data_IF_761556977453
#
_entry.id   IF_761556977453
#
_cell.length_a   1.000
_cell.length_b   1.000
_cell.length_c   1.000
_cell.angle_alpha   90.00
_cell.angle_beta   90.00
_cell.angle_gamma   90.00
#
_symmetry.space_group_name_H-M   'P 1'
#
loop_
_entity.id
_entity.type
_entity.pdbx_description
1 polymer ?
#
# COMPACT_ATOMS: atom_id res chain seq x y z
N UNK A 1 0.25 -14.36 -4.36
CA UNK A 1 0.70 -15.19 -4.83
C UNK A 1 1.95 -15.08 -4.79
N UNK A 2 3.08 -16.30 -4.97
CA UNK A 2 4.19 -16.66 -4.62
C UNK A 2 4.46 -17.26 -5.98
N UNK A 3 5.55 -17.29 -6.61
CA UNK A 3 6.29 -17.94 -8.27
C UNK A 3 7.34 -18.65 -7.28
N UNK A 4 7.63 -20.00 -7.64
CA UNK A 4 8.50 -20.80 -7.31
C UNK A 4 9.88 -20.47 -7.92
N UNK A 5 11.05 -21.03 -7.34
CA UNK A 5 12.59 -20.82 -8.44
C UNK A 5 12.32 -21.47 -9.47
N UNK A 6 12.07 -22.92 -9.35
CA UNK A 6 11.69 -23.70 -10.71
C UNK A 6 10.37 -24.16 -11.12
N UNK A 7 10.24 -22.70 -11.40
CA UNK A 7 8.63 -22.71 -12.55
C UNK A 7 8.92 -23.41 -13.69
N UNK A 8 7.35 -23.66 -14.38
CA UNK A 8 7.18 -23.91 -15.88
C UNK A 8 6.33 -23.04 -15.98
N UNK A 9 6.71 -22.76 -17.71
CA UNK A 9 5.60 -21.70 -18.27
C UNK A 9 3.99 -22.10 -17.86
N UNK A 10 3.67 -23.22 -17.92
CA UNK A 10 1.90 -22.84 -17.91
C UNK A 10 1.65 -23.22 -16.41
N UNK A 11 2.53 -23.34 -15.74
CA UNK A 11 2.04 -22.79 -13.85
C UNK A 11 1.89 -21.38 -13.87
N UNK A 12 2.92 -20.81 -14.40
CA UNK A 12 3.51 -19.28 -14.21
C UNK A 12 1.93 -18.41 -15.46
N UNK A 13 1.55 -19.33 -16.12
CA UNK A 13 0.28 -18.65 -17.37
C UNK A 13 -1.21 -19.35 -16.41
N UNK A 14 -1.15 -20.28 -15.46
CA UNK A 14 -2.13 -20.56 -14.51
C UNK A 14 -1.89 -19.29 -13.69
N UNK A 15 -0.98 -19.27 -12.83
CA UNK A 15 -1.01 -17.88 -11.42
C UNK A 15 -0.92 -16.54 -12.50
N UNK A 16 -0.79 -16.03 -13.61
CA UNK A 16 -1.23 -14.66 -14.65
C UNK A 16 -2.59 -14.73 -14.84
N UNK A 17 -3.30 -15.72 -15.10
CA UNK A 17 -4.91 -16.13 -15.52
C UNK A 17 -5.70 -15.92 -13.93
N UNK A 18 -5.21 -16.18 -12.89
CA UNK A 18 -5.84 -16.36 -11.70
C UNK A 18 -5.89 -15.09 -11.27
N UNK A 19 -4.83 -14.51 -11.37
CA UNK A 19 -4.25 -12.82 -11.04
C UNK A 19 -5.16 -12.27 -11.74
N UNK A 20 -5.19 -12.18 -12.94
CA UNK A 20 -6.25 -10.86 -13.62
C UNK A 20 -7.51 -11.45 -13.84
N UNK A 21 -8.16 -12.42 -13.82
CA UNK A 21 -9.62 -12.72 -14.08
C UNK A 21 -10.26 -14.01 -12.62
N UNK A 22 -9.25 -14.47 -11.78
CA UNK A 22 -9.47 -15.39 -11.18
C UNK A 22 -10.11 -14.16 -9.58
N UNK A 23 -10.61 -15.25 -9.02
CA UNK A 23 -11.37 -14.82 -7.36
C UNK A 23 -9.96 -14.24 -6.92
N UNK A 24 -9.43 -15.08 -6.61
CA UNK A 24 -7.71 -14.56 -5.56
C UNK A 24 -7.16 -13.24 -6.10
N UNK A 25 -7.38 -13.11 -7.65
CA UNK A 25 -6.25 -11.86 -8.16
C UNK A 25 -7.30 -10.88 -7.70
N UNK A 26 -8.61 -10.94 -7.48
CA UNK A 26 -9.58 -9.71 -6.70
C UNK A 26 -10.20 -9.61 -6.17
N UNK A 27 -9.65 -10.61 -4.84
CA UNK A 27 -9.00 -10.07 -3.65
C UNK A 27 -7.95 -9.47 -2.86
N UNK A 28 -7.03 -10.00 -4.23
CA UNK A 28 -5.70 -9.39 -3.46
C UNK A 28 -5.94 -8.10 -4.09
N UNK A 29 -6.43 -7.64 -5.33
CA UNK A 29 -6.48 -6.34 -5.72
C UNK A 29 -7.40 -5.43 -4.88
N UNK A 30 -8.55 -6.05 -3.85
CA UNK A 30 -9.25 -5.13 -3.25
C UNK A 30 -8.35 -4.82 -2.60
N UNK A 31 -8.03 -5.65 -1.52
CA UNK A 31 -6.73 -5.31 -0.09
C UNK A 31 -5.91 -4.40 -0.84
N UNK A 32 -5.16 -4.16 -1.89
CA UNK A 32 -4.34 -3.12 -2.21
C UNK A 32 -4.99 -2.06 -2.69
N UNK A 33 -6.25 -1.57 -2.90
CA UNK A 33 -6.65 -0.31 -2.64
C UNK A 33 -6.81 -0.09 -1.61
N UNK A 34 -7.46 -0.69 -0.79
CA UNK A 34 -7.87 -0.42 0.73
C UNK A 34 -6.57 0.09 1.44
N UNK A 35 -5.30 -0.87 1.52
CA UNK A 35 -3.77 -0.20 1.92
C UNK A 35 -3.77 1.14 1.36
N UNK A 36 -3.85 1.36 0.07
CA UNK A 36 -3.40 2.33 -0.78
C UNK A 36 -4.09 3.91 -0.29
N UNK A 37 -5.19 3.54 0.19
CA UNK A 37 -6.53 4.27 0.85
C UNK A 37 -6.33 4.87 2.02
N UNK A 38 -5.77 3.88 2.84
CA UNK A 38 -4.94 3.82 3.91
C UNK A 38 -4.13 4.88 4.50
N UNK A 39 -2.74 4.63 3.21
CA UNK A 39 -1.35 5.05 3.07
C UNK A 39 -2.12 6.89 2.81
N UNK A 40 -2.52 7.13 2.09
CA UNK A 40 -3.10 8.23 1.69
C UNK A 40 -3.82 9.41 2.71
N UNK A 41 -4.47 8.60 3.26
CA UNK A 41 -5.25 9.10 4.62
C UNK A 41 -4.03 9.24 5.94
N UNK A 42 -3.43 8.66 5.53
CA UNK A 42 -2.29 8.98 7.27
C UNK A 42 -1.36 9.84 6.81
N UNK A 43 -0.97 10.10 5.34
CA UNK A 43 -0.37 10.86 4.78
C UNK A 43 -0.76 12.42 5.36
N UNK A 44 -1.95 12.78 5.14
CA UNK A 44 -2.69 13.53 5.26
C UNK A 44 -2.68 14.17 7.18
N UNK A 45 -2.97 12.91 7.52
CA UNK A 45 -2.43 13.34 8.75
C UNK A 45 -1.13 13.05 9.73
N UNK A 46 -0.42 12.86 9.01
CA UNK A 46 1.20 12.74 9.27
C UNK A 46 1.91 14.15 8.90
N UNK A 47 0.88 15.57 7.70
CA UNK A 47 1.77 16.45 7.48
C UNK A 47 1.08 17.50 8.26
N UNK A 48 -0.47 17.37 9.08
CA UNK A 48 -0.91 18.11 10.16
C UNK A 48 -0.01 18.08 11.52
N UNK A 49 0.25 16.55 11.42
CA UNK A 49 1.20 16.58 12.97
C UNK A 49 2.33 16.61 12.42
N UNK A 50 3.49 17.23 11.32
CA UNK A 50 4.70 17.82 10.77
C UNK A 50 4.33 19.27 11.14
N UNK A 51 3.61 19.56 10.80
CA UNK A 51 3.01 21.41 11.05
C UNK A 51 2.97 21.58 12.19
N UNK A 52 2.35 20.86 12.94
CA UNK A 52 2.38 21.04 14.37
C UNK A 52 3.40 20.85 14.99
N UNK A 53 3.94 19.80 14.66
CA UNK A 53 6.00 19.90 15.04
C UNK A 53 6.54 21.27 14.87
N UNK A 54 6.74 21.86 13.70
CA UNK A 54 7.34 22.53 13.26
C UNK A 54 6.46 24.26 13.94
N UNK A 55 5.71 24.23 14.52
CA UNK A 55 5.10 25.18 14.89
C UNK A 55 5.68 25.09 16.37
N UNK A 56 5.49 24.26 17.32
CA UNK A 56 6.15 24.04 18.31
C UNK A 56 7.52 23.95 18.51
N UNK A 57 8.09 23.85 17.44
CA UNK A 57 9.97 23.74 17.81
C UNK A 57 10.19 25.17 17.12
N UNK A 58 9.59 25.45 16.22
CA UNK A 58 10.39 27.22 15.49
C UNK A 58 9.60 27.75 16.05
N UNK A 59 8.38 28.25 15.69
CA UNK A 59 7.29 29.19 15.67
C UNK A 59 6.87 30.08 17.39
N UNK A 60 7.31 28.58 18.49
CA UNK A 60 6.65 28.80 19.87
C UNK A 60 7.96 29.95 20.60
N UNK A 61 7.76 31.39 20.75
CA UNK A 61 8.24 31.93 21.68
C UNK A 61 8.53 31.45 23.03
N UNK A 62 8.36 30.54 23.51
CA UNK A 62 8.48 30.39 25.31
C UNK A 62 9.54 29.07 25.12
N UNK A 63 11.12 29.39 24.41
CA UNK A 63 12.24 28.63 24.35
C UNK A 63 12.86 30.00 24.68
#
# INVERSE_FOLDING_TARGET
MEIDNNVKRDEVEGLVSELMAGEKGKEMKKKAMDWKKLAETAVTDSNLNLENLIHQVLLNPSI
#
